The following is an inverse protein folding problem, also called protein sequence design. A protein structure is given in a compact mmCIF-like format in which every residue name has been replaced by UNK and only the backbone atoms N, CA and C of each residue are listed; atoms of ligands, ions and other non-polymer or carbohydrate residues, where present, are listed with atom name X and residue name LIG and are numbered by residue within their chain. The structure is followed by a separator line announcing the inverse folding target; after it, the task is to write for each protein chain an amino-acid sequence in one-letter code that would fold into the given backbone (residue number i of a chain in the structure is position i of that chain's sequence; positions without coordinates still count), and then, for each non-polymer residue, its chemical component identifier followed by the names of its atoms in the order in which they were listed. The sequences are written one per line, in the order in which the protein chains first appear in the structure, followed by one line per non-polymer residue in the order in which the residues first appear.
data_IF_574391991688
#
_entry.id   IF_574391991688
#
_cell.length_a   1.000
_cell.length_b   1.000
_cell.length_c   1.000
_cell.angle_alpha   90.00
_cell.angle_beta   90.00
_cell.angle_gamma   90.00
#
_symmetry.space_group_name_H-M   'P 1'
#
loop_
_entity.id
_entity.type
_entity.pdbx_description
1 polymer ?
#
# COMPACT_ATOMS: atom_id res chain seq x y z
N UNK A 1 5.48 -5.27 -15.41
CA UNK A 1 4.88 -5.86 -14.14
C UNK A 1 3.72 -5.88 -13.94
N UNK A 2 2.85 -4.81 -13.77
CA UNK A 2 1.70 -4.95 -13.51
C UNK A 2 0.72 -5.94 -14.11
N UNK A 3 0.71 -5.96 -15.48
CA UNK A 3 -0.34 -6.43 -16.73
C UNK A 3 0.16 -8.49 -16.29
N UNK A 4 1.76 -8.58 -15.99
CA UNK A 4 1.44 -10.02 -15.68
C UNK A 4 1.08 -10.54 -14.17
N UNK A 5 1.35 -9.38 -12.88
CA UNK A 5 0.71 -9.46 -11.42
C UNK A 5 -0.95 -9.58 -11.86
N UNK A 6 -1.80 -9.49 -12.58
CA UNK A 6 -2.33 -8.59 -13.25
C UNK A 6 -3.03 -10.22 -13.57
N UNK A 7 -2.39 -10.72 -14.30
CA UNK A 7 -2.51 -12.37 -14.93
C UNK A 7 -2.42 -13.38 -14.26
N UNK A 8 -1.46 -13.11 -13.23
CA UNK A 8 -1.23 -14.11 -12.11
C UNK A 8 -2.19 -14.34 -11.05
N UNK A 9 -2.79 -13.22 -10.81
CA UNK A 9 -3.70 -13.52 -10.14
C UNK A 9 -4.90 -14.17 -10.62
N UNK A 10 -5.58 -13.94 -11.79
CA UNK A 10 -6.56 -14.47 -12.43
C UNK A 10 -6.06 -16.02 -12.97
N UNK A 11 -4.82 -16.24 -13.13
CA UNK A 11 -5.02 -17.11 -14.30
C UNK A 11 -5.14 -18.20 -13.15
N UNK A 12 -5.36 -18.44 -12.22
CA UNK A 12 -5.67 -19.98 -11.78
C UNK A 12 -7.24 -20.56 -11.87
N UNK A 13 -7.70 -19.71 -12.66
CA UNK A 13 -9.06 -19.89 -13.52
C UNK A 13 -8.86 -20.51 -14.83
N UNK A 14 -8.16 -20.37 -14.98
CA UNK A 14 -7.11 -21.01 -16.44
C UNK A 14 -6.43 -22.22 -16.19
N UNK A 15 -5.98 -22.66 -14.80
CA UNK A 15 -4.99 -23.68 -14.48
C UNK A 15 -6.11 -25.18 -14.46
N UNK A 16 -5.97 -25.83 -14.93
CA UNK A 16 -6.44 -27.15 -15.53
C UNK A 16 -6.14 -28.36 -13.84
N UNK A 17 -5.07 -28.05 -13.35
CA UNK A 17 -4.92 -28.75 -12.44
C UNK A 17 -6.01 -28.17 -11.07
N UNK A 18 -6.38 -26.92 -11.10
CA UNK A 18 -6.61 -26.37 -9.96
C UNK A 18 -8.73 -26.52 -10.05
N UNK A 19 -8.68 -26.28 -11.52
CA UNK A 19 -9.93 -26.73 -12.13
C UNK A 19 -10.57 -28.40 -11.74
N UNK A 20 -9.72 -29.33 -12.36
CA UNK A 20 -9.85 -30.75 -11.84
C UNK A 20 -10.11 -30.66 -10.34
N UNK A 21 -9.32 -30.17 -9.50
CA UNK A 21 -9.38 -30.23 -7.84
C UNK A 21 -10.63 -29.63 -7.10
N UNK A 22 -10.78 -28.95 -7.71
CA UNK A 22 -12.00 -28.23 -6.93
C UNK A 22 -13.25 -28.15 -8.12
N UNK A 23 -13.31 -28.89 -8.95
CA UNK A 23 -14.33 -29.33 -9.70
C UNK A 23 -15.30 -27.83 -10.77
N UNK A 24 -14.89 -26.98 -11.09
CA UNK A 24 -15.05 -26.17 -11.56
C UNK A 24 -14.16 -26.30 -13.27
N UNK A 25 -15.36 -25.37 -14.31
CA UNK A 25 -14.71 -25.31 -15.40
C UNK A 25 -13.66 -24.26 -15.62
N UNK A 26 -12.99 -24.87 -16.47
CA UNK A 26 -11.46 -24.36 -16.60
C UNK A 26 -11.89 -23.12 -17.47
N UNK A 27 -11.23 -21.82 -17.07
CA UNK A 27 -11.66 -20.58 -18.05
C UNK A 27 -10.62 -20.67 -19.46
N UNK A 28 -11.21 -20.10 -20.78
CA UNK A 28 -10.15 -20.46 -21.56
C UNK A 28 -8.71 -19.30 -21.13
N UNK A 29 -7.47 -19.82 -21.42
CA UNK A 29 -6.41 -18.60 -20.90
C UNK A 29 -6.39 -17.52 -21.75
N UNK A 30 -7.16 -17.89 -22.80
CA UNK A 30 -6.58 -16.11 -23.82
C UNK A 30 -7.90 -15.17 -23.23
N UNK A 31 -8.97 -15.64 -22.94
CA UNK A 31 -10.00 -14.66 -21.99
C UNK A 31 -9.45 -13.95 -20.71
N UNK A 32 -8.27 -14.96 -19.84
CA UNK A 32 -7.77 -14.04 -18.97
C UNK A 32 -7.16 -12.91 -19.31
N UNK A 33 -6.25 -13.73 -20.32
CA UNK A 33 -5.22 -11.86 -21.22
C UNK A 33 -5.90 -10.98 -21.49
N UNK A 34 -7.26 -11.20 -21.93
CA UNK A 34 -8.12 -10.76 -22.37
C UNK A 34 -8.28 -9.38 -21.26
N UNK A 35 -9.18 -10.05 -20.19
CA UNK A 35 -9.20 -9.41 -18.93
C UNK A 35 -8.14 -8.36 -18.77
N UNK A 36 -6.99 -9.03 -18.09
CA UNK A 36 -5.57 -8.49 -17.50
C UNK A 36 -5.05 -7.33 -18.35
N UNK A 37 -5.49 -7.37 -19.92
CA UNK A 37 -5.00 -6.52 -20.35
C UNK A 37 -6.08 -5.49 -20.14
N UNK A 38 -7.38 -5.48 -20.13
CA UNK A 38 -8.19 -4.42 -20.21
C UNK A 38 -7.71 -3.99 -18.87
N UNK A 39 -7.48 -4.39 -17.94
CA UNK A 39 -7.61 -3.80 -16.53
C UNK A 39 -6.37 -3.54 -16.22
N UNK A 40 -5.36 -3.48 -17.00
CA UNK A 40 -4.30 -3.09 -17.32
C UNK A 40 -4.64 -1.60 -17.76
N UNK A 41 -4.81 -1.36 -18.92
CA UNK A 41 -5.34 -0.36 -19.77
C UNK A 41 -6.05 0.91 -18.43
N UNK A 42 -6.96 0.20 -18.23
CA UNK A 42 -7.56 1.52 -17.18
C UNK A 42 -6.22 1.59 -15.91
N UNK A 43 -5.59 0.95 -15.32
CA UNK A 43 -4.54 1.10 -14.76
C UNK A 43 -3.29 2.07 -15.21
N UNK A 44 -3.36 1.88 -16.09
CA UNK A 44 -2.35 2.72 -17.27
C UNK A 44 -2.51 4.26 -16.74
N UNK A 45 -3.62 4.05 -17.44
CA UNK A 45 -4.37 5.46 -17.89
C UNK A 45 -4.74 6.59 -16.26
N UNK A 46 -5.14 5.63 -15.00
CA UNK A 46 -5.08 6.30 -14.02
C UNK A 46 -3.82 6.81 -13.78
N UNK A 47 -2.92 5.70 -13.45
CA UNK A 47 -1.03 5.81 -13.40
C UNK A 47 -0.62 7.68 -14.39
N UNK A 48 -1.10 7.26 -15.75
CA UNK A 48 -0.30 8.00 -16.28
C UNK A 48 -0.68 9.48 -16.27
N UNK A 49 -2.19 9.84 -16.08
CA UNK A 49 -3.21 10.94 -16.15
C UNK A 49 -2.52 11.70 -14.33
N UNK A 50 -2.36 10.87 -13.49
CA UNK A 50 -1.78 11.41 -12.19
C UNK A 50 -0.17 12.11 -12.32
N UNK A 51 0.52 10.74 -12.77
CA UNK A 51 2.02 11.32 -13.18
C UNK A 51 2.42 12.13 -14.30
N UNK A 52 1.59 12.52 -14.80
CA UNK A 52 1.38 13.45 -16.41
C UNK A 52 1.24 15.29 -15.25
N UNK A 53 -0.02 15.28 -14.56
CA UNK A 53 -0.64 16.15 -14.08
C UNK A 53 0.48 16.27 -12.69
N UNK A 54 0.72 15.75 -12.17
CA UNK A 54 2.02 16.13 -11.12
C UNK A 54 3.43 16.14 -11.69
N UNK A 55 3.71 15.86 -12.66
CA UNK A 55 5.43 16.20 -13.43
C UNK A 55 4.90 18.00 -14.39
N UNK A 56 3.59 18.33 -15.10
CA UNK A 56 3.40 19.42 -15.48
C UNK A 56 3.73 20.69 -14.25
N UNK A 57 3.25 20.55 -13.26
CA UNK A 57 3.14 21.10 -11.78
C UNK A 57 4.71 21.62 -11.50
N UNK A 58 5.71 20.57 -11.83
CA UNK A 58 6.86 20.74 -11.58
C UNK A 58 7.25 21.23 -13.05
N UNK A 59 6.87 21.97 -13.64
CA UNK A 59 7.10 22.89 -14.75
C UNK A 59 8.20 21.74 -15.56
N UNK A 60 8.21 20.31 -15.84
CA UNK A 60 8.92 19.46 -16.48
C UNK A 60 8.01 19.85 -17.82
N UNK A 61 9.00 19.34 -18.95
CA UNK A 61 8.93 19.50 -20.22
C UNK A 61 7.57 18.36 -20.64
N UNK A 62 6.74 18.84 -22.22
CA UNK A 62 5.35 17.74 -22.13
C UNK A 62 6.04 16.51 -22.58
N UNK A 63 7.22 15.97 -23.35
CA UNK A 63 7.63 14.93 -23.78
C UNK A 63 7.76 14.04 -22.32
N UNK A 64 8.34 14.70 -21.08
CA UNK A 64 8.48 13.90 -19.96
C UNK A 64 7.55 13.72 -18.88
N UNK A 65 6.24 14.50 -19.35
CA UNK A 65 5.18 14.08 -18.63
C UNK A 65 4.24 13.06 -18.80
N UNK A 66 4.36 12.70 -20.81
CA UNK A 66 3.74 11.90 -21.55
C UNK A 66 4.61 10.53 -21.38
N UNK A 67 5.83 10.43 -20.74
CA UNK A 67 6.74 9.20 -20.38
C UNK A 67 5.57 8.69 -18.97
N UNK A 68 4.73 8.93 -18.16
CA UNK A 68 3.71 8.63 -17.43
C UNK A 68 2.52 7.39 -18.14
N UNK A 69 2.36 7.65 -19.37
CA UNK A 69 1.22 6.56 -19.84
C UNK A 69 2.04 5.31 -20.51
N UNK A 70 3.50 5.46 -20.64
CA UNK A 70 4.18 4.57 -21.34
C UNK A 70 4.67 3.49 -20.13
N UNK A 71 4.48 2.30 -20.04
CA UNK A 71 4.93 1.05 -19.52
C UNK A 71 6.47 1.44 -19.09
N UNK A 72 6.79 1.18 -17.84
CA UNK A 72 8.37 1.11 -17.09
C UNK A 72 8.93 2.74 -17.56
N UNK A 73 8.64 3.31 -18.38
CA UNK A 73 8.77 5.08 -18.35
C UNK A 73 8.04 5.89 -17.05
N UNK A 74 6.58 5.18 -16.89
CA UNK A 74 6.16 5.98 -15.71
C UNK A 74 6.75 5.30 -14.52
N UNK A 75 7.37 4.21 -14.11
CA UNK A 75 8.10 4.18 -12.95
C UNK A 75 9.37 4.81 -12.45
N UNK A 76 9.90 5.03 -13.85
CA UNK A 76 11.16 6.46 -14.25
C UNK A 76 10.90 7.55 -13.82
N UNK A 77 9.43 8.25 -14.18
CA UNK A 77 9.08 9.14 -14.01
C UNK A 77 8.58 9.30 -12.51
N UNK A 78 7.58 8.45 -12.33
CA UNK A 78 7.22 8.23 -10.28
C UNK A 78 8.45 8.60 -9.40
N UNK A 79 10.11 7.80 -9.96
CA UNK A 79 11.34 7.96 -8.96
C UNK A 79 11.61 9.48 -9.48
N UNK A 80 11.56 10.26 -10.60
CA UNK A 80 12.02 11.58 -10.76
C UNK A 80 11.22 12.06 -9.90
N UNK A 81 9.93 11.98 -9.65
CA UNK A 81 9.45 12.74 -8.89
C UNK A 81 9.33 12.49 -7.26
N UNK A 82 9.87 11.55 -6.67
CA UNK A 82 9.97 11.12 -5.76
C UNK A 82 10.96 11.89 -5.48
N UNK A 83 12.15 12.68 -6.48
CA UNK A 83 13.24 12.94 -5.89
C UNK A 83 14.34 12.23 -5.25
N UNK A 84 15.13 12.43 -4.47
CA UNK A 84 16.31 11.78 -3.63
C UNK A 84 15.72 10.84 -2.39
N UNK A 85 16.14 9.99 -2.93
CA UNK A 85 15.92 8.92 -1.36
C UNK A 85 16.66 9.12 -0.23
N UNK A 86 16.38 9.14 0.81
CA UNK A 86 17.43 9.47 1.88
C UNK A 86 17.24 8.40 2.71
N UNK A 87 18.52 7.52 3.05
CA UNK A 87 18.52 6.06 3.86
C UNK A 87 19.35 6.68 4.59
N UNK A 88 19.19 7.14 6.31
CA UNK A 88 19.79 7.46 7.23
C UNK A 88 20.56 8.57 6.25
N UNK A 89 22.39 8.40 6.30
CA UNK A 89 23.30 9.03 5.95
C UNK A 89 23.62 8.55 4.66
N UNK A 90 23.15 7.78 3.81
CA UNK A 90 22.90 7.72 2.36
C UNK A 90 21.66 8.13 1.27
N UNK A 91 22.13 9.31 -0.17
CA UNK A 91 21.34 9.76 -0.35
C UNK A 91 21.34 8.58 -1.94
N UNK A 92 20.47 7.94 -1.93
CA UNK A 92 20.48 7.01 -3.49
C UNK A 92 19.62 7.87 -4.29
N UNK A 93 20.25 8.36 -5.79
CA UNK A 93 19.52 9.25 -6.63
C UNK A 93 19.16 7.96 -7.72
N UNK A 94 18.30 8.55 -8.80
CA UNK A 94 17.59 7.49 -9.68
C UNK A 94 17.24 5.92 -9.03
N UNK A 95 16.20 5.96 -7.73
CA UNK A 95 15.79 4.82 -7.79
C UNK A 95 14.93 4.16 -9.09
N UNK A 96 14.11 5.37 -8.88
CA UNK A 96 13.18 5.30 -10.73
C UNK A 96 13.82 3.82 -11.40
N UNK A 97 15.27 4.36 -12.05
CA UNK A 97 15.48 3.87 -12.94
C UNK A 97 15.90 2.60 -12.61
N UNK A 98 16.58 2.18 -11.56
CA UNK A 98 17.02 0.55 -11.03
C UNK A 98 14.96 -0.15 -10.91
N UNK A 99 14.59 0.65 -10.71
CA UNK A 99 12.96 -0.13 -10.59
C UNK A 99 12.53 -0.11 -11.54
N UNK A 100 12.43 1.01 -12.64
CA UNK A 100 12.37 0.47 -13.75
C UNK A 100 13.03 -0.46 -14.76
N UNK A 101 14.47 -1.05 -14.40
CA UNK A 101 15.16 -1.62 -15.53
C UNK A 101 14.91 -3.25 -14.48
N UNK A 102 14.55 -3.23 -12.86
CA UNK A 102 13.96 -4.45 -12.62
C UNK A 102 12.57 -4.85 -13.08
N UNK A 103 11.66 -4.10 -13.31
CA UNK A 103 10.87 -4.15 -14.31
C UNK A 103 10.72 -4.71 -15.55
N UNK A 104 11.73 -4.33 -16.21
CA UNK A 104 11.84 -4.47 -17.90
C UNK A 104 12.42 -6.31 -17.39
N UNK A 105 13.24 -6.72 -16.68
CA UNK A 105 13.49 -7.92 -16.70
C UNK A 105 12.42 -8.58 -16.46
N UNK A 106 11.68 -8.13 -14.81
CA UNK A 106 10.85 -9.69 -14.92
C UNK A 106 10.14 -9.38 -16.22
N UNK A 107 9.21 -8.18 -16.95
CA UNK A 107 8.65 -8.38 -17.84
C UNK A 107 9.24 -9.55 -18.91
N UNK A 108 10.09 -9.60 -19.35
CA UNK A 108 10.91 -10.36 -20.29
C UNK A 108 10.97 -12.25 -19.81
N UNK A 109 11.07 -11.80 -18.40
CA UNK A 109 10.89 -13.42 -17.49
C UNK A 109 9.77 -14.11 -17.57
N UNK A 110 8.85 -13.33 -17.11
CA UNK A 110 7.32 -13.82 -17.04
C UNK A 110 6.70 -13.80 -18.75
N UNK A 111 7.44 -13.23 -19.72
CA UNK A 111 6.64 -13.05 -21.35
C UNK A 111 7.19 -14.58 -21.57
N UNK A 112 8.53 -15.43 -20.88
CA UNK A 112 9.30 -16.15 -21.65
C UNK A 112 8.64 -17.51 -20.88
N UNK A 113 8.07 -17.01 -19.75
CA UNK A 113 7.28 -18.42 -18.73
C UNK A 113 5.69 -18.37 -19.37
N UNK A 114 4.89 -17.17 -19.46
CA UNK A 114 3.54 -17.48 -19.49
C UNK A 114 3.16 -17.64 -20.32
N UNK A 115 3.35 -17.05 -21.75
CA UNK A 115 3.03 -17.12 -22.80
C UNK A 115 2.96 -18.42 -23.66
N UNK A 116 4.04 -19.34 -23.70
CA UNK A 116 4.28 -20.37 -23.78
C UNK A 116 3.55 -21.45 -22.59
N UNK A 117 3.55 -21.30 -21.21
CA UNK A 117 2.45 -21.69 -20.80
C UNK A 117 1.16 -21.89 -21.44
N UNK A 118 0.36 -20.23 -21.58
CA UNK A 118 -0.80 -19.84 -21.90
C UNK A 118 -1.44 -20.93 -23.07
N UNK A 119 -0.24 -21.21 -23.84
CA UNK A 119 -0.31 -21.75 -25.14
C UNK A 119 -0.69 -23.18 -25.06
N UNK A 120 0.40 -23.89 -24.35
CA UNK A 120 -0.19 -25.33 -23.89
C UNK A 120 -1.51 -25.51 -23.20
N UNK A 121 -1.67 -24.66 -22.25
CA UNK A 121 -2.99 -24.76 -21.89
C UNK A 121 -3.98 -24.17 -22.80
N UNK A 122 -3.96 -23.84 -23.46
CA UNK A 122 -5.49 -23.38 -24.58
C UNK A 122 -5.45 -24.82 -25.38
N UNK A 123 -4.86 -25.91 -25.46
CA UNK A 123 -4.66 -27.14 -26.28
C UNK A 123 -4.37 -27.87 -25.40
N UNK A 124 -5.57 -28.86 -24.98
CA UNK A 124 -5.97 -30.38 -24.26
C UNK A 124 -4.74 -30.60 -24.78
N UNK A 125 -4.46 -31.23 -26.16
CA UNK A 125 -3.47 -32.21 -26.83
C UNK A 125 -2.51 -32.49 -26.07
N UNK A 126 -2.02 -31.35 -25.66
CA UNK A 126 -0.89 -31.16 -25.03
C UNK A 126 -0.17 -31.23 -23.61
N UNK A 127 -1.23 -31.53 -23.24
CA UNK A 127 -1.17 -32.01 -21.50
C UNK A 127 -1.79 -32.66 -21.23
N UNK A 128 -1.53 -33.61 -20.17
CA UNK A 128 -2.36 -34.36 -19.49
C UNK A 128 -2.21 -34.38 -17.68
N UNK A 129 -3.62 -33.74 -17.06
CA UNK A 129 -3.49 -33.99 -15.65
C UNK A 129 -3.85 -35.33 -14.85
N UNK A 130 -2.92 -35.99 -14.08
CA UNK A 130 -2.82 -37.45 -13.56
C UNK A 130 -2.76 -36.70 -12.36
N UNK A 131 -3.24 -38.15 -11.72
CA UNK A 131 -2.47 -38.35 -9.81
C UNK A 131 -1.30 -38.61 -9.83
N UNK A 132 -0.50 -38.56 -8.67
CA UNK A 132 0.84 -38.84 -8.41
C UNK A 132 0.48 -38.96 -7.08
N UNK A 133 1.38 -40.50 -7.00
CA UNK A 133 0.95 -40.44 -5.60
C UNK A 133 2.72 -40.54 -4.81
N UNK A 134 2.60 -39.58 -3.65
CA UNK A 134 4.14 -39.93 -3.44
C UNK A 134 4.11 -39.66 -1.42
N UNK A 135 4.54 -41.09 -1.48
CA UNK A 135 4.35 -41.66 0.30
C UNK A 135 2.62 -41.63 0.22
N UNK A 136 2.06 -41.26 1.25
CA UNK A 136 0.98 -41.58 1.50
C UNK A 136 -0.23 -40.22 1.24
N UNK A 137 0.27 -39.46 0.54
CA UNK A 137 -0.52 -38.26 -0.67
C UNK A 137 -0.51 -38.35 -1.62
N UNK A 138 -1.86 -38.05 -2.60
CA UNK A 138 -1.83 -37.79 -3.81
C UNK A 138 -2.23 -37.11 -3.89
N UNK A 139 -1.50 -36.31 -4.96
CA UNK A 139 -1.63 -34.44 -5.79
C UNK A 139 -1.72 -34.70 -6.95
N UNK A 140 -2.20 -33.77 -7.72
CA UNK A 140 -2.49 -33.86 -9.39
C UNK A 140 -1.26 -33.27 -10.18
N UNK A 141 -1.05 -33.39 -11.14
CA UNK A 141 0.40 -33.10 -11.52
C UNK A 141 -0.01 -32.63 -13.67
N UNK A 142 0.73 -32.05 -14.00
CA UNK A 142 0.89 -31.58 -15.33
C UNK A 142 1.81 -32.79 -15.86
N UNK A 143 1.50 -33.34 -16.93
CA UNK A 143 2.26 -34.22 -17.63
C UNK A 143 2.47 -33.52 -19.00
N UNK A 144 3.23 -33.42 -19.44
CA UNK A 144 3.39 -32.67 -21.08
C UNK A 144 3.32 -33.43 -21.92
N UNK A 145 2.64 -33.61 -23.25
CA UNK A 145 2.75 -34.25 -24.26
C UNK A 145 4.31 -34.38 -25.15
N UNK A 146 4.49 -35.55 -25.30
CA UNK A 146 6.07 -36.11 -26.40
C UNK A 146 6.06 -34.82 -27.16
N UNK A 147 4.75 -34.12 -28.00
CA UNK A 147 4.94 -33.11 -28.98
C UNK A 147 5.76 -31.89 -28.26
N UNK A 148 5.78 -31.42 -27.20
CA UNK A 148 6.25 -30.28 -26.23
C UNK A 148 7.69 -31.11 -26.19
N UNK A 149 8.33 -29.75 -26.72
CA UNK A 149 9.96 -29.85 -26.37
C UNK A 149 10.47 -29.75 -24.99
N UNK A 150 11.61 -30.88 -24.60
CA UNK A 150 11.80 -30.73 -23.35
C UNK A 150 12.60 -29.47 -22.88
N UNK A 151 13.35 -28.37 -23.99
CA UNK A 151 14.46 -27.78 -23.61
C UNK A 151 12.69 -26.50 -23.03
N UNK A 152 11.60 -26.44 -24.17
CA UNK A 152 10.99 -25.12 -23.85
C UNK A 152 10.46 -25.43 -22.31
N UNK A 153 9.81 -26.37 -21.67
CA UNK A 153 9.30 -27.14 -20.44
C UNK A 153 10.61 -26.63 -19.51
N UNK A 154 11.69 -26.68 -19.69
CA UNK A 154 13.26 -26.43 -18.81
C UNK A 154 13.50 -24.97 -18.88
N UNK A 155 13.08 -24.12 -19.69
CA UNK A 155 13.53 -22.93 -19.62
C UNK A 155 11.94 -21.89 -19.27
N UNK A 156 11.18 -22.72 -19.12
CA UNK A 156 9.54 -22.06 -18.37
C UNK A 156 10.43 -22.62 -16.85
N UNK A 157 10.40 -23.65 -16.34
CA UNK A 157 11.04 -23.60 -15.13
C UNK A 157 12.07 -23.26 -14.72
N UNK A 158 12.95 -22.80 -15.38
CA UNK A 158 13.87 -21.96 -14.93
C UNK A 158 13.72 -20.38 -15.05
N UNK A 159 12.80 -19.92 -15.27
CA UNK A 159 11.92 -18.52 -15.44
C UNK A 159 11.63 -18.24 -14.61
N UNK A 160 10.49 -19.31 -13.86
CA UNK A 160 9.59 -19.23 -12.93
C UNK A 160 10.37 -19.19 -11.54
N UNK A 161 11.23 -20.07 -11.43
CA UNK A 161 12.78 -19.99 -10.08
C UNK A 161 13.24 -18.67 -10.47
N UNK A 162 13.67 -18.35 -11.92
CA UNK A 162 13.94 -17.21 -11.30
C UNK A 162 13.43 -15.71 -11.57
N UNK A 163 12.37 -15.74 -11.99
CA UNK A 163 10.91 -14.56 -11.36
C UNK A 163 10.74 -14.65 -9.73
N UNK A 164 10.43 -15.50 -9.82
CA UNK A 164 9.86 -15.51 -7.80
C UNK A 164 11.28 -15.26 -7.33
N UNK A 165 12.81 -15.40 -7.63
CA UNK A 165 13.34 -14.60 -6.47
C UNK A 165 13.77 -13.56 -6.92
N UNK A 166 13.53 -13.21 -8.37
CA UNK A 166 13.56 -11.90 -8.64
C UNK A 166 12.63 -10.96 -8.42
N UNK A 167 11.41 -11.26 -8.22
CA UNK A 167 10.72 -10.12 -7.63
C UNK A 167 10.71 -9.62 -6.37
N UNK A 168 11.41 -10.61 -5.11
CA UNK A 168 11.38 -10.18 -3.88
C UNK A 168 12.78 -9.00 -4.41
N UNK A 169 13.69 -8.87 -4.98
CA UNK A 169 14.59 -8.44 -5.54
C UNK A 169 13.94 -6.79 -5.82
N UNK A 170 12.84 -6.75 -6.60
CA UNK A 170 12.04 -6.00 -7.19
C UNK A 170 11.15 -5.22 -6.77
N UNK A 171 10.96 -6.03 -5.21
CA UNK A 171 9.65 -6.14 -4.18
C UNK A 171 10.31 -4.67 -3.46
N UNK A 172 11.69 -5.41 -2.97
CA UNK A 172 12.34 -4.23 -2.02
C UNK A 172 12.59 -3.02 -2.70
N UNK A 173 13.02 -2.91 -3.73
CA UNK A 173 13.06 -1.77 -4.32
C UNK A 173 12.07 -0.82 -5.06
N UNK A 174 11.16 -1.21 -5.24
CA UNK A 174 9.76 -0.85 -5.53
C UNK A 174 9.12 -0.17 -4.16
N UNK A 175 9.17 -1.11 -2.84
CA UNK A 175 9.04 -0.05 -1.56
C UNK A 175 9.77 0.69 -1.51
N UNK A 176 11.20 1.35 -1.86
CA UNK A 176 11.92 2.35 -1.47
C UNK A 176 11.56 3.12 -2.61
N UNK A 177 11.04 2.58 -3.72
CA UNK A 177 10.31 3.93 -4.62
C UNK A 177 9.13 4.61 -4.00
N UNK A 178 8.40 4.02 -3.64
CA UNK A 178 6.87 4.10 -3.23
C UNK A 178 7.12 5.00 -1.74
N UNK A 179 7.80 4.67 -0.79
CA UNK A 179 8.54 5.60 0.41
C UNK A 179 9.19 6.93 -0.02
N UNK A 180 10.09 6.74 -1.23
CA UNK A 180 10.22 8.10 -1.30
C UNK A 180 9.13 9.43 -1.65
N UNK A 181 8.43 8.44 -2.82
CA UNK A 181 7.41 9.43 -3.49
C UNK A 181 6.21 10.01 -2.50
N UNK A 182 5.64 8.85 -1.49
CA UNK A 182 4.68 9.22 -1.03
C UNK A 182 5.54 10.09 0.37
N UNK A 183 6.54 9.98 0.72
CA UNK A 183 6.91 11.00 1.63
C UNK A 183 7.03 12.45 1.11
N UNK A 184 7.56 12.29 -0.22
CA UNK A 184 6.57 14.11 -0.58
C UNK A 184 5.11 14.37 -0.92
N UNK A 185 4.65 13.48 -1.46
CA UNK A 185 3.14 13.62 -1.58
C UNK A 185 2.28 13.53 -0.38
N UNK A 186 2.47 12.62 0.76
CA UNK A 186 1.66 12.46 1.78
C UNK A 186 2.28 11.97 2.72
N UNK A 187 3.22 13.12 3.41
CA UNK A 187 4.22 12.91 4.21
C UNK A 187 3.13 12.23 5.66
N UNK A 188 1.92 12.86 6.19
CA UNK A 188 1.57 12.17 6.82
C UNK A 188 1.10 11.10 7.21
N UNK A 189 0.30 9.75 5.70
CA UNK A 189 0.24 8.75 5.82
C UNK A 189 1.11 7.60 4.52
N UNK A 190 2.18 8.17 4.69
CA UNK A 190 2.93 7.63 3.51
C UNK A 190 3.36 6.00 4.26
N UNK A 191 3.27 5.66 5.41
CA UNK A 191 3.62 4.56 5.59
C UNK A 191 2.68 3.44 5.43
N UNK A 192 1.52 4.28 5.65
CA UNK A 192 0.23 3.21 5.22
C UNK A 192 0.00 3.14 3.72
N UNK A 193 0.69 3.71 2.99
CA UNK A 193 0.73 4.02 1.71
C UNK A 193 0.91 2.77 1.23
N UNK A 194 2.55 2.78 1.70
CA UNK A 194 3.55 1.85 0.94
C UNK A 194 3.35 0.68 1.24
N UNK A 195 2.73 0.36 2.61
CA UNK A 195 2.51 -1.12 3.04
C UNK A 195 1.00 -1.36 2.13
N UNK A 196 0.34 -0.55 1.88
CA UNK A 196 -0.70 -0.94 0.86
C UNK A 196 -0.18 -1.37 -0.90
N UNK A 197 0.75 -0.71 -1.51
CA UNK A 197 1.38 -0.38 -2.42
C UNK A 197 2.60 -1.58 -2.78
N UNK A 198 2.99 -2.37 -1.62
CA UNK A 198 3.75 -3.12 -1.30
C UNK A 198 2.93 -4.85 -1.31
N UNK A 199 1.66 -4.85 -1.10
CA UNK A 199 0.50 -6.26 -1.06
C UNK A 199 -0.46 -6.14 -2.19
N UNK A 200 -0.41 -4.82 -2.57
CA UNK A 200 -1.45 -4.76 -3.85
C UNK A 200 -0.68 -3.81 -4.66
N UNK A 201 0.39 -4.36 -5.60
CA UNK A 201 0.81 -2.97 -6.72
C UNK A 201 0.35 -2.08 -7.23
N UNK A 202 -0.74 -2.85 -8.05
CA UNK A 202 -2.06 -2.47 -8.95
C UNK A 202 -2.48 -0.91 -8.29
N UNK A 203 -2.83 -1.33 -7.37
CA UNK A 203 -3.03 -0.04 -6.02
C UNK A 203 -2.31 1.45 -6.24
N UNK A 204 -1.08 1.20 -6.98
CA UNK A 204 -0.50 2.63 -7.09
C UNK A 204 -0.71 3.80 -7.74
N UNK A 205 -1.00 2.59 -8.94
CA UNK A 205 -1.85 3.90 -10.24
C UNK A 205 -3.65 4.71 -9.47
N UNK A 206 -3.74 4.00 -9.01
CA UNK A 206 -5.08 4.97 -8.31
C UNK A 206 -4.59 5.77 -7.17
N UNK A 207 -3.69 5.82 -6.39
CA UNK A 207 -2.87 6.59 -5.64
C UNK A 207 -2.50 7.44 -5.74
N UNK A 208 -1.60 7.54 -7.06
CA UNK A 208 -1.02 8.85 -7.85
C UNK A 208 -1.91 9.24 -8.50
N UNK A 209 -2.90 8.64 -9.00
CA UNK A 209 -4.08 9.55 -9.36
C UNK A 209 -4.76 10.10 -8.49
N UNK A 210 -4.93 10.11 -7.56
CA UNK A 210 -5.69 10.44 -6.11
C UNK A 210 -5.24 11.89 -5.36
N UNK A 211 -3.59 11.44 -5.72
CA UNK A 211 -2.54 12.60 -5.40
C UNK A 211 -1.81 13.58 -6.04
N UNK A 212 -2.54 13.61 -7.51
CA UNK A 212 -2.57 13.96 -8.84
C UNK A 212 -2.36 15.94 -8.69
N UNK A 213 -3.35 16.18 -7.53
CA UNK A 213 -3.98 17.64 -7.05
C UNK A 213 -2.99 18.32 -5.81
N UNK A 214 -1.56 17.44 -5.56
CA UNK A 214 -1.21 17.79 -4.33
C UNK A 214 0.29 18.32 -4.89
N UNK A 215 0.88 19.04 -3.93
CA UNK A 215 2.01 20.07 -3.87
C UNK A 215 2.89 18.72 -3.48
N UNK A 216 4.55 19.01 -4.18
CA UNK A 216 5.42 18.18 -3.28
C UNK A 216 5.94 18.59 -1.81
N UNK A 217 5.92 18.07 -1.10
CA UNK A 217 6.91 18.39 0.32
C UNK A 217 7.81 17.88 0.41
N UNK A 218 8.41 18.97 1.47
CA UNK A 218 9.74 18.68 2.06
C UNK A 218 9.74 18.15 3.14
N UNK A 219 9.82 16.64 3.26
CA UNK A 219 9.59 16.19 3.97
C UNK A 219 10.63 16.64 5.55
N UNK A 220 11.65 16.80 5.31
CA UNK A 220 12.79 17.17 6.28
C UNK A 220 11.95 18.60 6.80
N UNK A 221 11.53 19.26 6.17
CA UNK A 221 10.62 20.67 6.96
C UNK A 221 9.43 20.32 7.51
N UNK A 222 8.76 19.44 6.85
CA UNK A 222 7.56 18.90 7.69
C UNK A 222 7.88 17.84 8.91
N UNK A 223 8.62 17.22 9.22
CA UNK A 223 9.24 16.43 10.10
C UNK A 223 10.13 17.40 11.42
N UNK A 224 10.59 18.34 10.82
CA UNK A 224 11.10 19.38 11.93
C UNK A 224 9.71 20.44 12.26
N UNK A 225 8.91 20.91 11.69
CA UNK A 225 7.71 21.59 12.11
C UNK A 225 6.73 20.76 12.79
N UNK A 226 6.49 19.60 12.71
CA UNK A 226 5.86 18.85 13.22
C UNK A 226 6.47 18.33 14.88
N UNK A 227 8.19 17.98 14.68
CA UNK A 227 8.67 18.05 16.27
C UNK A 227 8.56 19.76 16.88
N UNK A 228 8.75 20.55 16.34
CA UNK A 228 8.68 21.78 17.08
C UNK A 228 6.77 22.09 17.59
N UNK A 229 6.19 21.61 16.47
CA UNK A 229 4.42 21.13 17.38
C UNK A 229 4.40 20.78 18.29
N UNK A 230 4.71 19.66 18.34
CA UNK A 230 4.97 18.71 19.64
C UNK A 230 5.59 19.31 20.98
N UNK A 231 6.85 20.00 20.74
CA UNK A 231 7.39 19.85 22.05
C UNK A 231 6.45 21.74 22.05
N UNK A 232 5.85 22.59 21.49
CA UNK A 232 5.61 23.55 21.79
C UNK A 232 3.99 22.73 22.95
N UNK A 233 3.68 21.81 22.44
CA UNK A 233 2.13 20.95 23.15
C UNK A 233 2.78 20.86 24.04
N UNK A 234 4.03 20.31 24.52
CA UNK A 234 4.49 19.75 25.70
C UNK A 234 5.30 20.82 26.48
N UNK A 235 5.62 21.67 26.31
CA UNK A 235 6.13 22.97 26.94
C UNK A 235 4.78 23.54 27.23
N UNK A 236 3.39 23.75 26.53
CA UNK A 236 2.31 23.88 27.19
C UNK A 236 1.44 23.59 28.11
N UNK A 237 1.86 22.20 27.82
CA UNK A 237 1.40 21.45 28.93
C UNK A 237 2.29 21.22 30.49
N UNK A 238 3.28 21.60 30.18
CA UNK A 238 4.07 21.82 31.93
C UNK A 238 3.93 23.38 31.87
N UNK A 239 3.09 24.31 31.44
CA UNK A 239 3.02 25.22 31.64
C UNK A 239 3.87 26.11 33.22
N UNK A 240 4.22 27.66 33.10
CA UNK A 240 5.35 28.41 34.54
C UNK A 240 4.19 27.92 35.56
N UNK A 241 3.33 27.34 35.70
CA UNK A 241 2.81 26.75 36.94
C UNK A 241 2.97 25.48 36.98
N UNK A 242 3.54 24.45 36.63
CA UNK A 242 3.45 23.07 37.06
C UNK A 242 4.90 22.85 38.18
N UNK A 243 5.61 24.04 38.85
CA UNK A 243 6.26 23.90 39.71
C UNK A 243 5.47 24.26 40.74
N UNK A 244 5.37 23.06 41.84
CA UNK A 244 4.98 22.74 42.74
C UNK A 244 5.55 23.42 44.02
N UNK A 245 4.95 24.50 44.56
CA UNK A 245 5.78 25.33 45.30
C UNK A 245 6.10 24.74 46.63
N UNK A 246 5.06 23.49 46.76
CA UNK A 246 5.50 23.01 47.86
C UNK A 246 6.66 21.15 47.84
N UNK A 247 7.35 21.38 47.29
CA UNK A 247 8.81 20.81 46.99
C UNK A 247 9.72 20.90 47.70
N UNK A 248 9.58 19.59 48.40
CA UNK A 248 10.41 19.80 49.44
C UNK A 248 12.06 19.74 49.40
N UNK A 249 12.57 20.93 50.01
CA UNK A 249 13.73 21.16 49.58
C UNK A 249 15.33 20.50 50.23
N UNK A 250 14.75 19.31 50.73
CA UNK A 250 15.58 18.14 50.74
C UNK A 250 15.90 17.01 49.99
N UNK A 251 15.67 17.02 48.91
CA UNK A 251 15.61 15.73 47.93
C UNK A 251 16.51 16.03 47.02
N UNK A 252 17.67 17.02 46.66
CA UNK A 252 18.92 16.61 46.04
C UNK A 252 19.91 15.81 46.35
N UNK A 253 19.55 14.68 45.86
CA UNK A 253 20.39 13.44 45.68
C UNK A 253 21.28 13.73 44.91
N UNK A 254 22.79 14.13 45.06
CA UNK A 254 23.72 14.63 44.19
C UNK A 254 24.21 13.67 43.16
N UNK A 255 24.18 12.11 43.93
CA UNK A 255 24.90 11.08 43.22
C UNK A 255 23.60 10.35 42.06
N UNK A 256 22.70 10.83 41.68
CA UNK A 256 21.82 10.08 40.72
C UNK A 256 22.15 10.16 39.15
N UNK A 257 22.93 10.55 38.52
CA UNK A 257 22.78 10.71 37.04
C UNK A 257 23.47 9.79 36.57
N UNK A 258 22.50 8.81 36.06
CA UNK A 258 22.66 7.66 35.28
C UNK A 258 22.52 7.93 33.84
N UNK A 259 23.60 8.03 33.40
CA UNK A 259 23.55 8.55 31.80
C UNK A 259 23.21 7.51 30.41
N UNK A 260 22.65 6.32 31.28
CA UNK A 260 21.78 5.03 30.26
C UNK A 260 20.73 4.86 30.20
N UNK A 261 20.05 5.87 30.26
CA UNK A 261 18.47 5.31 30.67
C UNK A 261 17.40 6.26 29.81
N UNK A 262 17.77 6.65 28.46
CA UNK A 262 16.87 7.44 27.38
C UNK A 262 16.41 5.68 26.57
N UNK A 263 15.45 5.05 27.33
CA UNK A 263 14.39 3.98 26.46
C UNK A 263 13.43 5.10 25.69
N UNK A 264 14.03 4.95 23.95
CA UNK A 264 12.61 5.69 23.37
C UNK A 264 11.84 5.09 22.96
N UNK A 265 10.89 4.15 23.68
CA UNK A 265 9.92 3.35 23.25
C UNK A 265 8.67 2.90 24.83
N UNK A 266 8.85 4.47 25.79
CA UNK A 266 8.08 4.73 26.67
C UNK A 266 6.96 4.80 26.30
N UNK A 267 5.77 4.09 26.32
CA UNK A 267 4.19 4.44 25.87
C UNK A 267 3.60 5.32 26.91
N UNK A 268 3.01 5.83 26.20
CA UNK A 268 2.05 7.16 28.08
C UNK A 268 0.32 6.35 27.72
N UNK A 269 0.37 5.24 29.00
CA UNK A 269 -0.98 5.16 28.82
C UNK A 269 -1.07 5.34 30.46
N UNK A 270 -1.80 6.15 31.06
CA UNK A 270 -2.84 6.57 32.05
C UNK A 270 -2.44 7.88 32.77
N UNK A 271 -3.65 8.79 33.01
CA UNK A 271 -4.20 8.74 33.81
C UNK A 271 -5.18 9.97 33.72
N UNK A 272 -6.47 9.85 33.93
CA UNK A 272 -7.65 10.98 34.27
C UNK A 272 -7.45 11.90 35.15
N UNK A 273 -6.91 13.42 34.88
CA UNK A 273 -7.34 14.37 36.07
C UNK A 273 -7.98 15.46 35.63
N UNK A 274 -9.11 15.30 36.49
CA UNK A 274 -9.83 16.69 35.85
C UNK A 274 -9.63 17.96 36.17
N UNK A 275 -10.32 18.91 35.52
CA UNK A 275 -10.31 20.39 35.80
C UNK A 275 -10.18 21.38 34.31
N UNK A 276 -11.03 21.92 34.28
CA UNK A 276 -11.62 22.52 32.37
C UNK A 276 -10.66 24.14 32.91
N UNK A 277 -10.33 24.55 31.75
CA UNK A 277 -10.17 25.90 31.49
C UNK A 277 -9.91 26.14 29.48
N UNK A 278 -10.38 27.03 29.24
CA UNK A 278 -10.32 27.14 27.02
C UNK A 278 -8.84 27.08 27.01
N UNK A 279 -9.20 25.80 26.20
CA UNK A 279 -7.70 26.01 25.18
C UNK A 279 -7.72 27.06 24.41
N UNK A 280 -6.75 27.59 24.19
CA UNK A 280 -6.72 28.53 23.07
C UNK A 280 -7.16 28.10 21.56
N UNK A 281 -7.65 28.91 20.55
CA UNK A 281 -8.06 28.33 19.63
C UNK A 281 -6.40 27.90 18.52
N UNK A 282 -6.78 26.83 18.29
CA UNK A 282 -4.91 26.35 17.24
C UNK A 282 -5.03 27.09 16.32
N UNK A 283 -4.14 27.70 15.22
CA UNK A 283 -4.54 28.04 14.02
C UNK A 283 -4.66 27.14 12.91
N UNK A 284 -5.56 27.23 11.97
CA UNK A 284 -5.68 26.46 11.16
C UNK A 284 -4.86 25.75 10.81
N UNK A 285 -5.14 23.96 10.86
CA UNK A 285 -4.18 23.00 10.57
C UNK A 285 -4.84 22.52 9.20
N UNK A 286 -3.70 22.46 8.14
CA UNK A 286 -4.54 22.47 6.91
C UNK A 286 -4.60 20.77 6.44
N UNK A 287 -4.44 20.31 7.87
CA UNK A 287 -4.80 18.74 7.34
C UNK A 287 -5.99 18.41 8.34
N UNK A 288 -6.29 19.45 9.19
CA UNK A 288 -7.28 19.46 10.13
C UNK A 288 -8.84 18.87 9.58
N UNK A 289 -9.32 19.03 8.06
CA UNK A 289 -10.39 17.99 7.59
C UNK A 289 -10.63 16.76 7.41
N UNK A 290 -9.16 15.72 8.04
CA UNK A 290 -9.25 14.72 8.12
C UNK A 290 -9.13 14.39 9.56
N UNK A 291 -9.60 15.13 10.54
CA UNK A 291 -9.01 14.81 12.05
C UNK A 291 -10.53 14.69 12.99
N UNK A 292 -11.37 15.91 12.29
CA UNK A 292 -12.87 15.84 13.15
C UNK A 292 -13.71 14.59 13.33
N UNK A 293 -13.11 13.87 14.25
CA UNK A 293 -14.44 13.31 15.22
C UNK A 293 -15.26 14.43 15.75
N UNK A 294 -16.46 14.21 14.87
CA UNK A 294 -17.48 15.16 15.54
C UNK A 294 -17.74 15.04 17.48
N UNK A 295 -16.95 16.49 18.02
CA UNK A 295 -17.15 16.81 19.64
C UNK A 295 -18.50 17.12 19.50
N UNK A 296 -18.64 15.46 20.52
CA UNK A 296 -20.65 16.13 21.45
C UNK A 296 -20.01 16.99 22.01
N UNK A 297 -20.95 18.26 21.64
CA UNK A 297 -21.02 19.08 22.88
C UNK A 297 -22.53 18.70 23.38
N UNK A 298 -22.55 17.97 24.75
CA UNK A 298 -23.53 17.94 25.43
C UNK A 298 -23.83 19.13 26.23
N UNK A 299 -24.30 20.50 25.94
CA UNK A 299 -24.57 21.29 26.72
C UNK A 299 -26.28 21.68 26.54
N UNK A 300 -27.01 20.96 27.12
CA UNK A 300 -28.10 21.53 27.36
C UNK A 300 -29.64 23.04 26.78
N UNK A 301 -30.59 22.53 26.75
CA UNK A 301 -31.83 23.27 26.95
C UNK A 301 -32.37 23.98 25.18
N UNK A 302 -33.57 23.71 25.36
CA UNK A 302 -34.63 24.10 24.36
C UNK A 302 -34.93 23.42 23.12
N UNK A 303 -36.24 22.98 23.58
CA UNK A 303 -37.11 22.77 22.65
C UNK A 303 -36.98 23.36 20.88
N UNK A 304 -37.48 22.55 19.96
CA UNK A 304 -37.94 22.99 18.87
C UNK A 304 -37.37 21.50 17.91
N UNK A 305 -38.28 20.78 17.63
CA UNK A 305 -38.35 19.37 16.63
C UNK A 305 -37.90 19.90 14.94
N UNK A 306 -37.20 19.00 14.48
CA UNK A 306 -37.62 18.11 13.25
C UNK A 306 -36.95 17.02 12.73
N UNK A 307 -37.26 15.73 12.53
CA UNK A 307 -37.08 14.49 12.40
C UNK A 307 -35.89 14.76 10.95
N UNK A 308 -34.83 14.48 11.02
CA UNK A 308 -34.07 13.87 10.10
C UNK A 308 -33.64 12.58 10.03
N UNK A 309 -34.47 11.82 9.49
CA UNK A 309 -33.93 10.43 9.47
C UNK A 309 -32.44 9.98 9.36
N UNK A 310 -32.57 8.77 10.12
CA UNK A 310 -31.18 7.95 10.00
C UNK A 310 -30.99 7.16 9.04
N UNK A 311 -30.53 7.27 7.89
CA UNK A 311 -30.49 6.13 6.67
C UNK A 311 -29.97 4.64 7.00
N UNK A 312 -29.60 4.39 7.95
CA UNK A 312 -29.00 3.21 8.28
C UNK A 312 -29.06 2.54 9.25
N UNK A 313 -30.98 2.60 9.96
CA UNK A 313 -31.73 2.02 10.92
C UNK A 313 -32.40 0.88 10.82
N UNK A 314 -31.89 0.17 9.40
CA UNK A 314 -32.84 -0.73 9.21
C UNK A 314 -32.26 -2.17 9.03
N UNK A 315 -31.34 -2.46 9.56
CA UNK A 315 -30.47 -4.25 10.56
C UNK A 315 -30.55 -4.62 11.73
N UNK A 316 -31.08 -3.88 12.44
CA UNK A 316 -31.49 -4.05 14.03
C UNK A 316 -32.83 -4.67 14.38
N UNK A 317 -33.53 -5.19 13.76
CA UNK A 317 -34.96 -5.44 14.29
C UNK A 317 -34.81 -6.95 14.52
N UNK A 318 -34.42 -7.82 15.52
CA UNK A 318 -35.30 -8.61 16.49
C UNK A 318 -35.50 -9.99 16.22
N UNK A 319 -34.93 -10.85 16.67
CA UNK A 319 -35.34 -11.88 16.96
C UNK A 319 -35.67 -12.41 18.62
N UNK A 320 -37.04 -11.83 19.57
CA UNK A 320 -37.90 -12.09 20.61
C UNK A 320 -38.82 -13.20 20.69
N UNK A 321 -38.82 -14.29 20.87
CA UNK A 321 -39.43 -15.51 20.78
C UNK A 321 -41.00 -15.71 21.05
N UNK A 322 -40.86 -16.58 20.43
CA UNK A 322 -42.36 -17.23 20.84
C UNK A 322 -42.61 -18.39 20.84
N UNK A 323 -42.76 -18.91 22.44
CA UNK A 323 -43.17 -20.08 23.16
C UNK A 323 -44.70 -20.26 23.19
N UNK A 324 -44.90 -21.38 22.46
CA UNK A 324 -46.14 -21.83 22.99
C UNK A 324 -46.26 -23.34 22.41
N UNK A 325 -46.74 -24.18 23.31
CA UNK A 325 -47.58 -25.21 23.68
C UNK A 325 -48.28 -25.76 22.87
N UNK A 326 -48.39 -27.30 22.00
CA UNK A 326 -49.01 -28.11 22.46
C UNK A 326 -48.18 -29.04 21.93
#
# INVERSE_FOLDING_TARGET
MELFSLFDFIFPLGDPVLAQMYGFNKVDTWILWVIAAAVYVVVCAFKGVGLYAMAKKRGNSALLCLLGFVPFASTYLMGRLAGELRLGNTKVKHIGLFVMIAELILCIGYAVQDIPQSVIFMNPDLYEVRPVASGNLTYLTIFFAESVPAWLVNTMNFFSIFCTIFYFIWLVLFIFLCMSFFRTYASASYIWMVVLCAIIPVVTGFLIFAFRNRDPIDYDKYMQERMERIRRAQQAQYGPYGGNPYGNPYGQNPYGQNPYGQNPYGTPYGQNGYGGQGAPKEPDDPFGEYSSSPSRNDNGGGDGGTQGGDPFGEYSGGNSGENRNS
#
